data_IF_456707811038
#
_entry.id   IF_456707811038
#
_cell.length_a   1.000
_cell.length_b   1.000
_cell.length_c   1.000
_cell.angle_alpha   90.00
_cell.angle_beta   90.00
_cell.angle_gamma   90.00
#
_symmetry.space_group_name_H-M   'P 1'
#
loop_
_entity.id
_entity.type
_entity.pdbx_description
1 polymer ?
#
# COMPACT_ATOMS: atom_id res chain seq x y z
N UNK A 1 9.01 -3.84 8.45
CA UNK A 1 9.63 -3.20 7.79
C UNK A 1 8.57 -3.65 5.93
N UNK A 2 8.98 -4.56 5.83
CA UNK A 2 7.71 -5.25 4.57
C UNK A 2 6.52 -4.81 4.61
N UNK A 3 5.65 -4.67 5.73
CA UNK A 3 4.48 -4.14 6.17
C UNK A 3 4.60 -2.89 5.94
N UNK A 4 5.18 -2.13 6.85
CA UNK A 4 5.20 -0.98 6.97
C UNK A 4 5.13 -0.33 5.61
N UNK A 5 5.51 -0.80 4.57
CA UNK A 5 6.38 0.07 3.65
C UNK A 5 5.03 -0.05 2.91
N UNK A 6 3.83 -1.03 2.88
CA UNK A 6 2.87 -1.02 2.01
C UNK A 6 1.72 -0.58 2.69
N UNK A 7 1.33 -0.61 3.89
CA UNK A 7 0.68 0.29 5.02
C UNK A 7 0.56 1.72 5.02
N UNK A 8 -0.36 2.50 4.68
CA UNK A 8 -0.24 3.63 4.28
C UNK A 8 -1.94 4.52 4.48
N UNK A 9 -2.19 5.75 3.98
CA UNK A 9 -3.39 6.13 3.76
C UNK A 9 -4.13 5.57 2.68
N UNK A 10 -3.25 4.89 2.08
CA UNK A 10 -3.95 4.08 0.66
C UNK A 10 -4.86 3.66 1.21
N UNK A 11 -4.84 2.70 2.08
CA UNK A 11 -5.46 1.54 2.06
C UNK A 11 -7.01 1.59 3.45
N UNK A 12 -7.24 2.94 3.79
CA UNK A 12 -8.09 3.76 4.70
C UNK A 12 -9.12 4.56 3.10
N UNK A 13 -8.79 5.66 2.81
CA UNK A 13 -8.63 6.42 1.46
C UNK A 13 -9.16 6.02 0.52
N UNK A 14 -8.71 5.13 -0.36
CA UNK A 14 -8.65 4.45 -1.58
C UNK A 14 -9.58 3.54 -1.64
N UNK A 15 -9.50 2.62 -0.54
CA UNK A 15 -10.65 1.66 -0.70
C UNK A 15 -11.78 1.93 -0.58
N UNK A 16 -11.98 3.12 0.67
CA UNK A 16 -13.30 4.18 0.16
C UNK A 16 -13.66 4.42 -0.71
N UNK A 17 -12.56 5.60 -1.69
CA UNK A 17 -13.06 5.74 -3.09
C UNK A 17 -13.14 4.83 -3.90
N UNK A 18 -12.53 3.18 -3.80
CA UNK A 18 -13.07 2.01 -5.01
C UNK A 18 -14.52 1.80 -4.74
N UNK A 19 -15.02 1.14 -3.33
CA UNK A 19 -16.02 1.41 -3.13
C UNK A 19 -17.20 2.18 -3.41
N UNK A 20 -16.97 4.08 -3.35
CA UNK A 20 -18.05 4.49 -3.90
C UNK A 20 -17.57 4.76 -5.38
N UNK A 21 -17.07 4.19 -6.24
CA UNK A 21 -17.22 4.49 -7.64
C UNK A 21 -17.27 3.42 -8.45
N UNK A 22 -17.04 1.71 -7.32
CA UNK A 22 -16.86 0.49 -8.49
C UNK A 22 -17.72 0.03 -7.72
N UNK A 23 -18.26 0.14 -6.34
CA UNK A 23 -19.65 -0.65 -5.83
C UNK A 23 -19.08 -1.55 -4.77
N UNK A 24 -19.63 -2.19 -4.15
CA UNK A 24 -19.62 -3.17 -3.71
C UNK A 24 -18.30 -4.58 -4.39
N UNK A 25 -18.85 -4.87 -5.11
CA UNK A 25 -18.30 -5.67 -6.12
C UNK A 25 -16.10 -5.51 -6.54
N UNK A 26 -15.71 -4.34 -6.20
CA UNK A 26 -14.49 -3.78 -6.95
C UNK A 26 -13.71 -4.47 -5.35
N UNK A 27 -13.93 -4.68 -4.01
CA UNK A 27 -13.59 -5.67 -3.18
C UNK A 27 -13.05 -7.00 -3.55
N UNK A 28 -14.07 -7.53 -4.54
CA UNK A 28 -13.46 -9.11 -4.93
C UNK A 28 -12.41 -8.61 -5.88
N UNK A 29 -12.41 -7.98 -7.00
CA UNK A 29 -11.32 -7.45 -7.86
C UNK A 29 -10.08 -7.49 -7.08
N UNK A 30 -10.27 -6.11 -5.88
CA UNK A 30 -9.23 -5.81 -5.32
C UNK A 30 -8.29 -7.49 -4.54
N UNK A 31 -9.07 -8.24 -4.00
CA UNK A 31 -8.51 -9.74 -3.50
C UNK A 31 -7.92 -10.40 -4.63
N UNK A 32 -9.11 -10.43 -5.69
CA UNK A 32 -8.29 -11.28 -6.79
C UNK A 32 -6.43 -11.01 -7.21
N UNK A 33 -6.42 -9.23 -7.63
CA UNK A 33 -5.11 -8.67 -7.11
C UNK A 33 -3.94 -8.93 -6.41
N UNK A 34 -4.72 -8.97 -5.21
CA UNK A 34 -3.72 -9.33 -4.02
C UNK A 34 -2.71 -10.83 -4.05
N UNK A 35 -3.73 -12.14 -4.46
CA UNK A 35 -3.02 -13.50 -5.05
C UNK A 35 -2.49 -13.06 -6.36
N UNK A 36 -2.73 -12.45 -7.38
CA UNK A 36 -1.79 -12.09 -8.86
C UNK A 36 -0.70 -11.20 -8.28
N UNK A 37 -0.92 -10.33 -7.90
CA UNK A 37 0.30 -9.03 -6.76
C UNK A 37 1.74 -9.74 -6.07
N UNK A 38 0.59 -11.08 -4.87
CA UNK A 38 1.70 -11.42 -4.14
C UNK A 38 2.46 -12.60 -4.82
N UNK A 39 2.78 -12.92 -6.64
CA UNK A 39 3.61 -14.10 -6.72
C UNK A 39 4.19 -13.00 -8.13
N UNK A 40 4.08 -11.37 -8.46
CA UNK A 40 5.00 -10.79 -8.50
C UNK A 40 5.78 -10.01 -7.69
N UNK A 41 5.03 -9.61 -6.00
CA UNK A 41 6.30 -9.54 -5.24
C UNK A 41 7.25 -10.09 -4.50
N UNK A 42 7.12 -11.69 -4.52
CA UNK A 42 7.77 -12.94 -4.87
C UNK A 42 9.13 -12.54 -5.21
N UNK A 43 8.22 -12.68 -6.37
CA UNK A 43 9.63 -12.60 -7.71
C UNK A 43 10.47 -11.65 -7.95
N UNK A 44 9.74 -10.33 -7.75
CA UNK A 44 10.52 -8.89 -7.52
C UNK A 44 11.82 -9.03 -6.72
N UNK A 45 11.20 -9.32 -5.41
CA UNK A 45 11.77 -9.41 -4.26
C UNK A 45 13.19 -10.41 -4.40
N UNK A 46 12.33 -11.41 -4.57
CA UNK A 46 13.83 -12.39 -4.58
C UNK A 46 15.07 -11.89 -5.39
N UNK A 47 14.39 -11.62 -6.67
CA UNK A 47 15.29 -11.08 -7.74
C UNK A 47 16.39 -10.51 -7.04
N UNK A 48 15.80 -9.32 -6.30
CA UNK A 48 16.19 -7.68 -5.40
C UNK A 48 17.50 -8.63 -4.60
N UNK A 49 17.08 -9.52 -4.09
CA UNK A 49 18.21 -10.41 -3.27
C UNK A 49 19.58 -11.14 -3.87
N UNK A 50 18.76 -11.74 -4.95
CA UNK A 50 19.78 -12.71 -5.49
C UNK A 50 21.08 -11.26 -6.61
N UNK A 51 20.26 -10.10 -6.81
CA UNK A 51 21.27 -9.01 -7.31
C UNK A 51 21.73 -7.66 -6.72
N UNK A 52 21.70 -8.05 -5.19
CA UNK A 52 22.14 -6.86 -3.83
C UNK A 52 23.52 -7.10 -4.18
N UNK A 53 24.27 -6.07 -4.08
CA UNK A 53 25.19 -5.72 -3.58
C UNK A 53 25.60 -5.25 -2.57
N UNK A 54 27.05 -5.30 -1.94
CA UNK A 54 27.18 -5.00 -0.78
C UNK A 54 28.21 -3.78 -0.55
N UNK A 55 27.87 -2.92 0.16
CA UNK A 55 29.09 -1.37 0.58
C UNK A 55 30.19 -2.07 1.26
N UNK A 56 31.13 -2.18 1.02
CA UNK A 56 32.30 -2.77 1.35
C UNK A 56 33.09 -1.82 2.67
N UNK A 57 32.34 -0.60 2.68
CA UNK A 57 32.88 0.14 3.95
C UNK A 57 31.88 0.67 5.49
N UNK A 58 31.02 -0.12 4.54
CA UNK A 58 29.52 0.33 5.61
C UNK A 58 29.17 -1.70 6.21
N UNK A 59 29.20 -2.44 5.18
CA UNK A 59 28.99 -3.46 5.19
C UNK A 59 27.46 -3.72 4.96
N UNK A 60 26.81 -3.04 4.61
CA UNK A 60 25.33 -2.88 4.42
C UNK A 60 24.86 -3.17 2.90
N UNK A 61 24.06 -3.90 2.42
CA UNK A 61 23.43 -4.67 1.56
C UNK A 61 22.15 -3.46 0.90
N UNK A 62 22.65 -2.82 -0.63
CA UNK A 62 21.64 -2.59 -1.11
C UNK A 62 21.25 -3.29 -2.93
N UNK A 63 20.77 -2.33 -3.47
CA UNK A 63 19.65 -3.42 -4.36
C UNK A 63 18.35 -3.03 -5.00
N UNK A 64 17.54 -3.85 -5.86
CA UNK A 64 16.44 -3.33 -6.03
C UNK A 64 16.42 -3.61 -7.66
N UNK A 65 15.42 -2.91 -8.06
CA UNK A 65 15.02 -3.29 -9.47
C UNK A 65 16.12 -2.74 -10.36
N UNK A 66 16.56 -1.34 -10.18
CA UNK A 66 17.57 -0.51 -11.26
C UNK A 66 19.09 -1.49 -11.38
N UNK A 67 19.13 -2.60 -9.98
CA UNK A 67 20.39 -3.15 -10.05
C UNK A 67 19.89 -4.68 -10.99
N UNK A 68 18.89 -5.06 -11.00
CA UNK A 68 18.87 -6.44 -11.60
C UNK A 68 18.65 -6.23 -12.96
N UNK A 69 18.07 -5.09 -13.37
CA UNK A 69 17.83 -4.64 -14.36
C UNK A 69 19.23 -4.40 -14.83
N UNK A 70 20.18 -4.14 -14.93
CA UNK A 70 21.65 -3.71 -15.03
C UNK A 70 22.06 -4.64 -15.16
N UNK A 71 22.18 -5.54 -14.48
CA UNK A 71 22.62 -7.20 -14.22
C UNK A 71 22.44 -7.95 -15.61
N UNK A 72 20.95 -8.44 -15.27
CA UNK A 72 20.35 -8.87 -15.79
C UNK A 72 19.94 -9.26 -17.75
N UNK A 73 19.82 -7.63 -17.77
CA UNK A 73 19.80 -7.19 -19.08
C UNK A 73 20.77 -6.50 -20.03
N UNK A 74 21.85 -6.40 -19.16
CA UNK A 74 22.94 -5.90 -19.40
C UNK A 74 22.64 -4.15 -20.00
N UNK A 75 21.92 -3.56 -19.53
CA UNK A 75 21.01 -2.06 -20.19
C UNK A 75 21.12 -1.22 -18.77
N UNK A 76 22.42 -0.37 -19.12
CA UNK A 76 22.72 0.83 -17.89
C UNK A 76 21.56 1.99 -18.13
N UNK A 77 21.22 2.09 -19.40
CA UNK A 77 20.43 3.27 -19.88
C UNK A 77 18.74 3.14 -18.95
N UNK A 78 18.31 1.50 -19.15
CA UNK A 78 17.53 1.15 -18.68
C UNK A 78 16.95 1.06 -17.26
N UNK A 79 18.25 0.97 -16.43
CA UNK A 79 18.17 1.11 -15.25
C UNK A 79 18.46 2.55 -14.85
N UNK A 80 19.38 3.44 -15.28
CA UNK A 80 18.58 4.75 -14.72
C UNK A 80 17.27 5.08 -15.70
N UNK A 81 16.91 5.29 -16.15
CA UNK A 81 15.44 5.51 -16.67
C UNK A 81 14.68 4.99 -15.34
N UNK A 82 14.92 3.98 -15.37
CA UNK A 82 13.65 3.44 -13.91
C UNK A 82 14.01 3.77 -12.60
N UNK A 83 15.51 3.70 -12.01
CA UNK A 83 15.53 4.59 -10.72
C UNK A 83 15.11 6.00 -11.06
N UNK A 84 15.28 6.89 -11.55
CA UNK A 84 14.57 8.53 -12.01
C UNK A 84 13.33 8.76 -11.75
N UNK A 85 12.73 7.57 -12.70
CA UNK A 85 11.10 7.79 -12.50
C UNK A 85 10.42 7.03 -10.71
N UNK A 86 11.16 5.92 -10.35
CA UNK A 86 11.01 5.78 -9.28
C UNK A 86 11.09 6.96 -8.11
N UNK A 87 12.62 7.67 -8.37
CA UNK A 87 12.43 9.04 -7.34
C UNK A 87 11.91 9.60 -7.82
N UNK A 88 11.14 10.08 -8.56
CA UNK A 88 10.43 11.14 -8.93
C UNK A 88 8.64 10.48 -8.24
N UNK A 89 8.66 9.54 -8.92
CA UNK A 89 6.96 8.62 -8.38
C UNK A 89 6.89 9.19 -6.38
N UNK A 90 8.31 8.54 -6.03
CA UNK A 90 7.94 8.55 -4.80
C UNK A 90 8.50 10.04 -3.52
N UNK A 91 9.36 9.92 -4.03
CA UNK A 91 10.00 11.51 -3.56
C UNK A 91 8.93 12.69 -4.25
N UNK A 92 8.33 12.39 -5.13
CA UNK A 92 7.07 13.64 -5.74
C UNK A 92 5.96 13.21 -5.52
N UNK A 93 5.27 12.21 -6.08
CA UNK A 93 4.06 11.81 -6.29
C UNK A 93 3.74 11.00 -4.60
N UNK A 94 4.48 9.79 -4.42
CA UNK A 94 3.48 9.80 -3.18
C UNK A 94 3.34 10.59 -2.22
N UNK A 95 4.48 11.22 -1.56
CA UNK A 95 4.86 11.89 -0.77
C UNK A 95 3.47 13.21 -0.88
N UNK A 96 3.42 13.12 -1.90
CA UNK A 96 2.79 14.55 -1.42
C UNK A 96 1.14 14.47 -1.92
N UNK A 97 0.84 12.82 -2.33
CA UNK A 97 -0.70 12.48 -2.01
C UNK A 97 -0.87 11.96 -0.33
N UNK A 98 0.36 11.05 0.03
CA UNK A 98 0.23 11.04 0.88
C UNK A 98 -0.45 11.92 2.61
N UNK A 99 0.75 13.53 2.11
CA UNK A 99 0.64 14.71 2.93
C UNK A 99 -0.73 15.13 2.36
N UNK A 100 -1.44 15.30 1.61
CA UNK A 100 -2.75 15.22 1.05
C UNK A 100 -3.55 14.89 1.65
N UNK A 101 -3.47 13.79 1.96
CA UNK A 101 -4.59 12.66 2.35
C UNK A 101 -4.69 12.96 4.03
N UNK A 102 -3.64 13.09 4.58
CA UNK A 102 -2.93 13.39 5.95
C UNK A 102 -4.24 14.52 6.49
N UNK A 103 -3.34 15.69 5.32
CA UNK A 103 -4.23 17.15 5.91
C UNK A 103 -6.00 17.07 5.84
N UNK A 104 -6.39 16.54 4.62
CA UNK A 104 -7.99 15.96 4.42
C UNK A 104 -8.93 15.80 5.39
N UNK A 105 -7.93 14.84 6.04
CA UNK A 105 -8.65 13.77 7.79
C UNK A 105 -9.09 15.10 8.08
N UNK A 106 -8.46 16.11 8.69
CA UNK A 106 -8.90 16.82 9.67
C UNK A 106 -9.64 18.06 8.97
N UNK A 107 -9.84 18.01 7.49
CA UNK A 107 -11.13 19.01 6.76
C UNK A 107 -12.72 19.28 7.04
N UNK A 108 -13.02 18.39 8.53
CA UNK A 108 -14.20 18.03 8.93
C UNK A 108 -14.11 18.28 10.56
N UNK A 109 -13.60 19.19 11.00
CA UNK A 109 -13.14 19.53 12.31
C UNK A 109 -13.47 20.62 12.36
N UNK A 110 -13.84 21.92 13.24
CA UNK A 110 -14.14 23.32 13.58
C UNK A 110 -12.67 24.02 13.37
N UNK A 111 -11.20 23.32 13.65
CA UNK A 111 -10.62 24.61 13.59
C UNK A 111 -10.00 24.07 12.37
N UNK A 112 -10.36 23.71 11.28
CA UNK A 112 -9.68 23.61 10.06
C UNK A 112 -9.83 24.94 9.49
N UNK A 113 -8.84 25.60 8.77
CA UNK A 113 -8.55 26.51 7.84
C UNK A 113 -8.06 25.90 6.40
N UNK A 114 -8.39 26.27 5.29
CA UNK A 114 -7.73 26.14 4.50
C UNK A 114 -6.81 26.33 4.05
N UNK A 115 -6.26 27.41 4.42
CA UNK A 115 -5.62 28.71 4.48
C UNK A 115 -4.22 28.23 4.93
N UNK A 116 -4.13 27.62 6.59
CA UNK A 116 -3.29 27.47 7.31
C UNK A 116 -2.89 26.29 7.85
N UNK A 117 -3.99 25.11 7.48
CA UNK A 117 -3.70 24.21 8.12
C UNK A 117 -2.68 23.58 7.55
N UNK A 118 -2.83 23.14 6.37
CA UNK A 118 -2.09 22.11 5.36
C UNK A 118 -0.63 22.63 5.59
N UNK A 119 -0.79 23.93 5.81
CA UNK A 119 1.17 24.15 5.77
C UNK A 119 1.78 24.25 7.54
N UNK A 120 0.62 24.14 8.34
CA UNK A 120 0.90 23.41 9.64
C UNK A 120 1.60 22.40 9.67
N UNK A 121 0.87 21.28 9.35
CA UNK A 121 0.44 19.98 9.10
C UNK A 121 1.85 19.57 7.86
N UNK A 122 1.90 20.03 7.03
CA UNK A 122 2.78 19.65 5.85
C UNK A 122 4.00 20.32 6.89
N UNK A 123 4.54 21.25 7.76
CA UNK A 123 5.66 21.10 7.99
C UNK A 123 6.22 20.66 9.23
N UNK A 124 5.32 19.95 10.35
CA UNK A 124 4.87 18.79 11.26
C UNK A 124 5.50 18.02 10.39
N UNK A 125 5.09 17.39 9.23
CA UNK A 125 5.44 15.86 8.85
C UNK A 125 6.55 16.20 8.27
N UNK A 126 6.82 17.21 7.14
CA UNK A 126 8.26 17.74 7.07
C UNK A 126 9.93 17.53 7.86
N UNK A 127 9.11 17.94 9.27
CA UNK A 127 10.63 18.50 10.15
C UNK A 127 10.50 16.59 10.67
N UNK A 128 9.52 16.05 10.71
CA UNK A 128 9.48 14.64 11.24
C UNK A 128 10.19 13.55 10.63
N UNK A 129 9.54 13.42 8.95
CA UNK A 129 10.73 13.22 8.06
C UNK A 129 11.98 13.10 7.87
N UNK A 130 12.48 14.38 7.94
CA UNK A 130 13.78 15.55 7.79
C UNK A 130 14.12 14.67 8.78
N UNK A 131 13.63 14.43 9.98
CA UNK A 131 14.64 13.85 11.07
C UNK A 131 14.63 12.31 11.45
N UNK A 132 13.79 11.71 10.93
CA UNK A 132 13.86 10.08 10.06
C UNK A 132 14.88 10.13 9.10
N UNK A 133 14.64 10.69 8.30
CA UNK A 133 15.59 10.57 6.79
C UNK A 133 16.90 11.19 7.56
N UNK A 134 17.28 11.59 7.86
CA UNK A 134 19.19 12.40 8.36
C UNK A 134 19.59 11.38 9.39
N UNK A 135 18.69 10.49 9.81
CA UNK A 135 19.00 9.37 10.49
C UNK A 135 19.63 8.19 10.39
N UNK A 136 19.39 8.11 8.98
CA UNK A 136 19.82 7.01 8.07
C UNK A 136 18.94 5.45 8.38
N UNK A 137 19.38 4.60 7.31
CA UNK A 137 18.75 3.95 7.18
C UNK A 137 17.78 2.85 8.92
N UNK A 138 19.02 2.43 9.62
CA UNK A 138 18.77 2.25 10.78
C UNK A 138 18.13 3.01 11.85
N UNK A 139 17.54 4.31 11.57
CA UNK A 139 16.56 5.27 12.41
C UNK A 139 15.30 4.81 11.74
N UNK A 140 15.32 5.12 10.17
CA UNK A 140 13.90 4.79 9.59
C UNK A 140 13.38 3.51 9.73
N UNK A 141 14.26 2.15 9.93
CA UNK A 141 13.66 1.13 10.38
C UNK A 141 13.59 0.70 12.06
N UNK A 142 13.87 1.62 12.58
CA UNK A 142 13.59 1.51 14.10
C UNK A 142 12.08 2.71 14.24
N UNK A 143 11.71 3.30 13.44
CA UNK A 143 10.60 3.95 13.78
C UNK A 143 9.34 3.45 13.11
N UNK A 144 9.64 2.88 11.83
CA UNK A 144 8.98 2.10 11.18
C UNK A 144 8.60 0.76 11.71
N UNK A 145 9.37 0.14 12.27
CA UNK A 145 9.05 -1.16 13.12
C UNK A 145 8.50 -1.50 14.12
N UNK A 146 8.04 0.12 14.97
CA UNK A 146 7.40 0.37 15.95
C UNK A 146 6.44 1.02 15.95
N UNK A 147 6.09 2.01 14.65
CA UNK A 147 4.98 2.75 15.13
C UNK A 147 4.09 1.87 13.98
N UNK A 148 4.43 1.38 12.54
CA UNK A 148 3.47 0.90 11.82
C UNK A 148 2.55 -0.28 12.84
N UNK A 149 3.03 -1.23 13.45
CA UNK A 149 2.51 -1.96 14.03
C UNK A 149 1.71 -1.68 14.80
N UNK A 150 2.11 -0.65 15.85
CA UNK A 150 1.20 -0.06 17.05
C UNK A 150 0.23 0.32 15.78
N UNK A 151 -0.26 1.22 14.92
CA UNK A 151 -1.09 1.68 14.19
C UNK A 151 -2.19 0.62 13.39
N UNK A 152 -1.10 -0.41 12.68
CA UNK A 152 -2.29 -0.81 12.04
C UNK A 152 -3.45 -2.37 13.27
N UNK A 153 -2.04 -2.40 13.95
CA UNK A 153 -3.09 -3.05 15.18
C UNK A 153 -3.95 -2.45 15.90
N UNK A 154 -4.19 -1.21 16.09
CA UNK A 154 -5.47 -0.66 16.70
C UNK A 154 -6.20 0.02 15.69
N UNK A 155 -6.15 -0.07 13.99
CA UNK A 155 -6.26 -0.22 13.07
C UNK A 155 -7.38 -1.13 13.23
N UNK A 156 -7.05 -2.43 13.34
CA UNK A 156 -7.35 -3.85 13.06
C UNK A 156 -8.57 -4.43 14.07
N UNK A 157 -8.14 -3.62 15.59
CA UNK A 157 -9.29 -3.42 16.32
C UNK A 157 -9.90 -2.90 16.56
N UNK A 158 -9.83 -1.59 15.83
CA UNK A 158 -11.46 -1.06 15.46
C UNK A 158 -12.20 -1.03 14.67
N UNK A 159 -11.77 -1.80 13.44
CA UNK A 159 -12.28 -2.87 12.22
C UNK A 159 -12.98 -4.12 12.85
N UNK A 160 -12.14 -4.73 13.80
CA UNK A 160 -12.91 -5.66 14.65
C UNK A 160 -14.48 -4.90 15.43
N UNK A 161 -13.82 -4.50 16.31
CA UNK A 161 -14.87 -3.92 17.23
C UNK A 161 -16.04 -3.51 16.20
N UNK A 162 -16.21 -2.81 14.98
CA UNK A 162 -16.90 -2.19 14.18
C UNK A 162 -18.21 -3.42 13.32
N UNK A 163 -16.96 -4.30 13.05
CA UNK A 163 -17.52 -5.45 12.49
C UNK A 163 -18.56 -6.57 13.19
N UNK A 164 -17.71 -6.68 14.52
CA UNK A 164 -18.20 -7.84 15.32
C UNK A 164 -19.92 -6.87 15.70
N UNK A 165 -19.97 -5.74 16.00
CA UNK A 165 -21.18 -5.25 16.50
C UNK A 165 -22.27 -5.27 15.49
N UNK A 166 -21.68 -5.84 13.96
CA UNK A 166 -22.36 -5.39 12.83
C UNK A 166 -22.50 -6.81 12.26
N UNK A 167 -22.15 -8.04 13.07
CA UNK A 167 -22.09 -9.28 12.39
C UNK A 167 -23.05 -10.36 11.72
N UNK A 168 -24.57 -9.27 11.86
CA UNK A 168 -25.41 -10.03 11.25
C UNK A 168 -25.65 -9.34 9.63
N UNK A 169 -24.67 -8.11 9.45
CA UNK A 169 -24.99 -7.71 8.21
C UNK A 169 -23.88 -8.41 7.02
N UNK A 170 -22.90 -9.41 7.61
CA UNK A 170 -21.77 -9.51 7.31
C UNK A 170 -22.19 -10.59 5.86
N UNK A 171 -23.30 -11.76 6.13
CA UNK A 171 -23.64 -12.26 5.16
C UNK A 171 -24.32 -11.45 3.98
N UNK A 172 -24.76 -10.36 3.99
CA UNK A 172 -25.72 -9.32 3.41
C UNK A 172 -24.54 -8.86 2.65
N UNK A 173 -23.41 -8.05 3.06
CA UNK A 173 -22.35 -7.47 2.61
C UNK A 173 -21.80 -8.41 1.90
N UNK A 174 -21.41 -9.81 1.69
CA UNK A 174 -20.37 -10.56 0.93
C UNK A 174 -21.57 -10.86 -0.42
N UNK A 175 -22.58 -11.25 0.13
CA UNK A 175 -23.76 -11.30 -1.16
C UNK A 175 -23.83 -10.04 -1.95
N UNK A 176 -23.58 -9.37 -1.47
CA UNK A 176 -23.44 -8.03 -2.63
C UNK A 176 -22.47 -7.94 -2.84
N UNK A 177 -21.26 -8.09 -2.31
CA UNK A 177 -19.31 -8.08 -3.12
C UNK A 177 -19.55 -9.12 -4.42
N UNK A 178 -19.71 -10.46 -4.44
CA UNK A 178 -20.37 -11.31 -5.24
C UNK A 178 -20.86 -11.03 -6.02
N UNK A 179 -21.54 -10.45 -5.85
CA UNK A 179 -23.07 -10.06 -7.06
C UNK A 179 -23.01 -9.52 -7.48
N UNK A 180 -22.43 -7.80 -7.36
CA UNK A 180 -21.91 -6.87 -8.32
C UNK A 180 -20.50 -6.56 -8.55
N UNK A 181 -19.65 -8.27 -8.20
CA UNK A 181 -18.47 -8.33 -8.72
C UNK A 181 -18.36 -8.89 -10.51
N UNK A 182 -19.77 -9.60 -10.52
CA UNK A 182 -19.62 -10.01 -12.05
C UNK A 182 -21.35 -9.37 -12.52
N UNK A 183 -21.36 -8.21 -12.10
CA UNK A 183 -22.73 -7.44 -13.21
C UNK A 183 -22.08 -6.98 -14.37
N UNK A 184 -21.79 -7.50 -15.38
CA UNK A 184 -21.69 -7.40 -16.46
C UNK A 184 -22.13 -6.44 -17.35
N UNK A 185 -23.01 -5.61 -16.85
CA UNK A 185 -23.92 -4.76 -17.65
C UNK A 185 -23.40 -3.57 -16.78
N UNK A 186 -23.11 -3.41 -15.58
CA UNK A 186 -22.72 -2.42 -15.37
C UNK A 186 -21.16 -2.27 -15.58
N UNK A 187 -20.68 -3.38 -15.51
CA UNK A 187 -19.00 -3.24 -15.47
C UNK A 187 -18.83 -2.79 -17.61
N UNK A 188 -19.72 -3.36 -18.13
CA UNK A 188 -19.55 -2.50 -19.44
C UNK A 188 -20.29 -1.21 -19.58
N UNK A 189 -20.89 -0.90 -18.93
CA UNK A 189 -21.52 0.25 -19.34
C UNK A 189 -20.95 1.64 -18.69
N UNK A 190 -20.10 1.14 -17.53
CA UNK A 190 -19.04 2.41 -17.33
C UNK A 190 -17.88 1.47 -17.04
N UNK A 191 -17.11 1.69 -17.69
CA UNK A 191 -16.00 0.70 -17.78
C UNK A 191 -15.01 1.80 -16.61
N UNK A 192 -15.21 2.94 -16.95
CA UNK A 192 -13.60 3.50 -15.66
C UNK A 192 -14.00 3.69 -14.58
N UNK A 193 -15.74 3.94 -13.94
CA UNK A 193 -16.30 3.42 -13.23
C UNK A 193 -15.96 1.93 -12.62
N UNK A 194 -16.17 0.61 -13.21
CA UNK A 194 -16.73 -0.03 -13.34
C UNK A 194 -15.74 -0.52 -11.76
N UNK A 195 -16.40 -2.02 -11.09
CA UNK A 195 -15.96 -2.37 -10.07
C UNK A 195 -14.42 -3.42 -10.09
N UNK A 196 -14.47 -4.13 -11.51
CA UNK A 196 -13.02 -3.98 -11.95
C UNK A 196 -11.85 -3.49 -11.96
N UNK A 197 -12.00 -2.61 -12.26
CA UNK A 197 -11.08 -1.37 -12.84
C UNK A 197 -10.90 -0.42 -11.45
N UNK A 198 -11.84 -0.69 -10.82
CA UNK A 198 -11.60 0.69 -9.78
C UNK A 198 -11.03 -0.64 -8.44
N UNK A 199 -11.48 -1.94 -8.19
CA UNK A 199 -11.00 -3.26 -7.48
C UNK A 199 -9.23 -3.33 -8.14
N UNK A 200 -8.96 -3.42 -9.22
CA UNK A 200 -8.01 -3.71 -9.86
C UNK A 200 -6.95 -2.42 -9.63
N UNK A 201 -7.14 -1.51 -9.66
CA UNK A 201 -6.10 -0.42 -9.38
C UNK A 201 -6.29 -0.15 -8.12
N UNK A 202 -7.16 -0.02 -7.19
CA UNK A 202 -7.38 0.13 -5.75
C UNK A 202 -5.90 -1.36 -5.97
N UNK A 203 -6.19 -2.42 -5.53
CA UNK A 203 -5.43 -3.48 -5.68
C UNK A 203 -3.83 -3.56 -5.82
N UNK A 204 -3.65 -2.92 -7.02
CA UNK A 204 -1.98 -3.03 -6.90
C UNK A 204 -1.45 -1.17 -6.72
N UNK A 205 -2.30 -0.55 -6.31
CA UNK A 205 -1.85 0.91 -5.38
C UNK A 205 -1.32 0.31 -4.30
N UNK A 206 -2.25 0.01 -3.43
CA UNK A 206 -1.97 -0.45 -2.10
C UNK A 206 -0.85 -1.62 -1.87
N UNK A 207 -0.80 -2.81 -2.38
CA UNK A 207 -0.01 -3.86 -2.62
C UNK A 207 1.49 -3.69 -2.88
N UNK A 208 1.89 -2.93 -4.13
CA UNK A 208 2.79 -1.62 -4.45
C UNK A 208 3.77 -3.12 -4.87
N UNK A 209 2.90 -4.47 -5.67
CA UNK A 209 3.63 -5.34 -6.22
C UNK A 209 3.51 -5.01 -7.77
N UNK A 210 5.22 -5.28 -8.44
CA UNK A 210 5.76 -4.65 -9.50
C UNK A 210 5.81 -3.34 -9.37
N UNK A 211 5.55 -2.47 -8.24
CA UNK A 211 5.92 -0.92 -8.86
C UNK A 211 7.81 -1.07 -8.55
N UNK A 212 8.19 -1.79 -7.91
CA UNK A 212 9.53 -1.87 -7.57
C UNK A 212 10.11 -1.06 -6.37
N UNK A 213 9.02 -0.84 -5.63
CA UNK A 213 9.52 -0.01 -4.08
C UNK A 213 9.87 -0.89 -3.23
N UNK A 214 9.41 -1.56 -3.38
CA UNK A 214 8.95 -2.94 -1.81
C UNK A 214 10.49 -3.92 -2.17
N UNK A 215 11.23 -4.18 -3.64
CA UNK A 215 12.43 -5.07 -3.69
C UNK A 215 13.69 -4.46 -3.10
N UNK A 216 13.33 -2.59 -3.35
CA UNK A 216 14.39 -1.77 -2.83
C UNK A 216 14.73 -2.27 -1.01
N UNK A 217 13.77 -2.28 -0.43
CA UNK A 217 13.54 -2.37 0.44
C UNK A 217 13.81 -3.93 1.15
N UNK A 218 13.59 -5.01 0.15
CA UNK A 218 14.08 -6.54 0.18
C UNK A 218 15.45 -6.28 -0.07
N UNK A 219 16.24 -5.93 -0.34
CA UNK A 219 17.53 -6.41 -0.88
C UNK A 219 18.54 -5.85 0.50
N UNK A 220 18.29 -4.53 1.27
CA UNK A 220 18.59 -4.61 2.61
C UNK A 220 18.71 -5.70 3.50
N UNK A 221 17.53 -6.51 3.43
CA UNK A 221 17.32 -7.48 4.36
C UNK A 221 18.45 -8.88 4.45
N UNK A 222 19.04 -8.88 6.05
CA UNK A 222 19.87 -9.92 5.64
C UNK A 222 19.39 -11.78 6.26
N UNK A 223 19.12 -12.21 4.94
CA UNK A 223 18.63 -13.80 5.03
C UNK A 223 19.18 -14.31 4.51
N UNK A 224 19.08 -15.75 5.23
CA UNK A 224 19.85 -17.07 4.64
C UNK A 224 19.64 -17.28 3.52
N UNK A 225 18.54 -16.90 2.55
CA UNK A 225 18.30 -17.71 1.14
C UNK A 225 16.81 -16.37 0.17
N UNK A 226 17.27 -15.79 -0.81
CA UNK A 226 16.88 -14.97 -1.01
C UNK A 226 15.27 -15.42 -1.34
N UNK A 227 14.94 -16.77 -1.31
CA UNK A 227 13.38 -17.02 -1.65
C UNK A 227 12.89 -17.00 -0.18
N UNK A 228 13.33 -16.54 1.28
CA UNK A 228 12.88 -16.28 2.78
C UNK A 228 11.97 -14.85 2.29
N UNK A 229 12.79 -14.02 1.45
CA UNK A 229 12.65 -12.53 1.49
C UNK A 229 11.34 -12.60 0.52
N UNK A 230 11.30 -13.36 -0.48
CA UNK A 230 10.08 -13.41 -1.79
C UNK A 230 8.79 -13.55 -1.02
N UNK A 231 9.25 -15.08 -0.28
CA UNK A 231 7.89 -15.18 0.67
C UNK A 231 7.45 -14.27 1.78
N UNK A 232 8.33 -13.62 2.47
CA UNK A 232 7.75 -11.96 3.28
C UNK A 232 7.26 -11.09 2.37
N UNK A 233 7.80 -11.05 1.72
CA UNK A 233 7.00 -9.79 0.58
C UNK A 233 6.00 -10.06 -0.03
N UNK A 234 5.09 -11.32 -0.20
CA UNK A 234 4.26 -11.98 -1.23
C UNK A 234 3.21 -11.89 0.42
N UNK A 235 3.78 -13.03 1.60
CA UNK A 235 2.80 -12.17 2.85
C UNK A 235 2.41 -11.22 3.49
N UNK A 236 3.31 -10.37 2.77
CA UNK A 236 2.62 -8.89 3.32
C UNK A 236 2.27 -8.07 2.30
N UNK A 237 1.90 -8.26 1.25
CA UNK A 237 0.86 -8.25 0.16
C UNK A 237 -0.38 -8.80 0.96
N UNK A 238 -0.53 -10.22 1.07
CA UNK A 238 -1.53 -10.61 1.70
C UNK A 238 -2.13 -9.82 2.70
N UNK A 239 -1.16 -9.37 3.75
CA UNK A 239 -1.84 -8.71 4.92
C UNK A 239 -2.00 -7.57 4.78
N UNK A 240 -1.59 -6.97 3.84
CA UNK A 240 -1.81 -5.59 3.44
C UNK A 240 -3.72 -5.50 2.92
N UNK A 241 -3.32 -6.20 1.80
CA UNK A 241 -4.80 -6.26 1.01
C UNK A 241 -6.31 -7.06 1.63
N UNK A 242 -5.70 -8.54 1.76
CA UNK A 242 -6.57 -9.64 2.24
C UNK A 242 -6.95 -8.78 4.17
N UNK A 243 -6.05 -8.46 4.65
CA UNK A 243 -6.52 -8.06 6.38
C UNK A 243 -6.82 -6.15 6.30
N UNK A 244 -6.26 -5.74 5.91
CA UNK A 244 -6.39 -4.08 6.12
C UNK A 244 -7.10 -3.50 5.26
N UNK A 245 -7.10 -3.80 3.91
CA UNK A 245 -7.96 -3.34 3.02
C UNK A 245 -9.57 -3.97 3.55
N UNK A 246 -9.45 -5.38 3.79
CA UNK A 246 -10.79 -6.16 3.61
C UNK A 246 -11.41 -5.08 5.59
N UNK A 247 -10.26 -4.84 6.04
CA UNK A 247 -11.00 -4.36 7.27
C UNK A 247 -11.79 -3.00 7.02
N UNK A 248 -11.03 -1.88 5.57
CA UNK A 248 -11.48 -1.18 5.46
C UNK A 248 -13.11 -1.66 5.36
N UNK A 249 -12.79 -2.03 3.76
CA UNK A 249 -14.10 -2.51 3.11
C UNK A 249 -15.66 -2.81 4.22
N UNK A 250 -15.30 -3.42 5.07
CA UNK A 250 -16.03 -4.61 5.82
C UNK A 250 -16.88 -3.22 6.81
N UNK A 251 -15.98 -1.94 7.07
CA UNK A 251 -16.23 -1.45 8.24
C UNK A 251 -17.60 0.15 7.34
N UNK A 252 -16.86 0.21 6.29
CA UNK A 252 -17.61 0.59 5.13
C UNK A 252 -19.28 0.65 4.83
N UNK A 253 -18.58 -1.06 4.35
CA UNK A 253 -19.61 -1.25 4.02
C UNK A 253 -20.99 -1.95 5.12
N UNK A 254 -20.24 -2.59 5.88
CA UNK A 254 -21.28 -2.60 7.25
C UNK A 254 -22.12 -1.32 7.55
N UNK A 255 -21.25 -0.07 7.95
CA UNK A 255 -22.19 1.45 8.19
C UNK A 255 -22.99 2.09 6.80
N UNK A 256 -22.43 1.70 5.80
CA UNK A 256 -23.28 2.50 4.97
C UNK A 256 -25.05 1.59 4.78
N UNK A 257 -24.77 -0.43 4.79
CA UNK A 257 -25.98 -0.75 5.02
C UNK A 257 -26.91 -0.38 6.44
N UNK A 258 -26.20 0.17 7.10
CA UNK A 258 -26.82 1.06 8.27
C UNK A 258 -27.67 2.66 7.96
N UNK A 259 -27.23 3.01 7.39
CA UNK A 259 -27.74 4.30 7.11
C UNK A 259 -28.24 4.39 5.83
N UNK A 260 -28.76 3.05 4.95
CA UNK A 260 -29.25 3.20 4.01
C UNK A 260 -31.01 2.21 4.49
#
# INVERSE_FOLDING_TARGET
VSTASRVGTGNIIGVSVAICMGGYGAVFWMWLIALLGGATAFTESTLAQIYKRRNPETGESYGGPAYYIEAALHSRPLAVLFALSLIATYAGGFNMLCSYNLQSTFSGYSFYSPEWTPWIIGGIVALLTGYCVMGGGKRIIAFASTLVPIMGGLYVLVALVVIVMNVGLIPQVFGRIFSEAFDFQAIFAGFTGSAVMQGVKRGLFSNEAGVGSAPNAAASANVSHPVKQGLVQMLSVFLDTLVICSATAFMLLCLSLIHI
#
